data_IF_042156486158
#
_entry.id   IF_042156486158
#
_cell.length_a   1.000
_cell.length_b   1.000
_cell.length_c   1.000
_cell.angle_alpha   90.00
_cell.angle_beta   90.00
_cell.angle_gamma   90.00
#
_symmetry.space_group_name_H-M   'P 1'
#
loop_
_entity.id
_entity.type
_entity.pdbx_description
1 polymer ?
#
# COMPACT_ATOMS: atom_id res chain seq x y z
N UNK A 1 7.05 -27.45 16.69
CA UNK A 1 6.36 -26.56 17.64
C UNK A 1 4.87 -26.29 16.55
N UNK A 2 2.96 -26.22 17.40
CA UNK A 2 2.82 -25.63 16.15
C UNK A 2 3.14 -24.50 15.64
N UNK A 3 2.33 -23.91 14.11
CA UNK A 3 2.53 -22.96 14.21
C UNK A 3 2.17 -21.25 14.59
N UNK A 4 3.05 -20.80 14.24
CA UNK A 4 2.57 -19.53 14.93
C UNK A 4 1.31 -18.56 14.80
N UNK A 5 0.65 -18.28 15.31
CA UNK A 5 -1.01 -17.60 14.72
C UNK A 5 -0.90 -16.12 15.35
N UNK A 6 -0.68 -15.60 14.05
CA UNK A 6 -0.86 -13.97 13.68
C UNK A 6 -2.64 -14.05 13.46
N UNK A 7 -3.23 -12.69 14.74
CA UNK A 7 -4.25 -11.88 14.00
C UNK A 7 -4.01 -10.55 13.48
N UNK A 8 -4.59 -10.49 12.12
CA UNK A 8 -4.40 -9.18 11.69
C UNK A 8 -5.63 -8.80 11.99
N UNK A 9 -6.13 -7.51 12.49
CA UNK A 9 -7.37 -7.12 12.77
C UNK A 9 -7.27 -5.53 11.79
N UNK A 10 -8.02 -4.94 11.32
CA UNK A 10 -8.60 -3.76 10.62
C UNK A 10 -10.10 -2.78 10.85
N UNK A 11 -9.87 -2.36 11.97
CA UNK A 11 -10.68 -1.59 12.39
C UNK A 11 -11.42 -0.04 11.51
N UNK A 12 -10.90 -0.11 10.21
CA UNK A 12 -12.06 0.47 9.32
C UNK A 12 -12.62 0.05 9.13
N UNK A 13 -14.23 0.80 9.14
CA UNK A 13 -15.51 -0.40 8.97
C UNK A 13 -15.91 -0.83 7.36
N UNK A 14 -16.12 -1.86 6.95
CA UNK A 14 -16.38 -1.79 5.50
C UNK A 14 -17.53 -1.46 5.22
N UNK A 15 -17.34 -0.46 3.91
CA UNK A 15 -18.74 0.36 3.67
C UNK A 15 -20.35 -0.48 3.71
N UNK A 16 -21.05 0.71 3.72
CA UNK A 16 -22.82 0.23 4.15
C UNK A 16 -23.29 -0.49 2.74
N UNK A 17 -23.43 -2.14 2.57
CA UNK A 17 -23.97 -2.39 1.00
C UNK A 17 -23.18 -3.16 0.96
N UNK A 18 -22.18 -3.48 1.25
CA UNK A 18 -21.21 -4.93 0.63
C UNK A 18 -21.52 -6.04 1.26
N UNK A 19 -21.98 -7.16 0.33
CA UNK A 19 -21.53 -8.58 1.48
C UNK A 19 -20.02 -8.86 1.26
N UNK A 20 -19.62 -9.42 1.97
CA UNK A 20 -18.74 -10.36 2.67
C UNK A 20 -17.89 -10.94 1.59
N UNK A 21 -18.06 -11.73 0.22
CA UNK A 21 -17.44 -11.89 -0.63
C UNK A 21 -17.07 -10.38 -1.70
N UNK A 22 -18.13 -9.36 -1.81
CA UNK A 22 -17.97 -8.39 -2.88
C UNK A 22 -16.51 -7.26 -2.22
N UNK A 23 -16.01 -7.79 -1.01
CA UNK A 23 -15.17 -6.81 -0.05
C UNK A 23 -13.55 -7.38 -0.93
N UNK A 24 -13.77 -8.79 -1.02
CA UNK A 24 -12.32 -9.22 -1.77
C UNK A 24 -11.95 -8.67 -3.36
N UNK A 25 -13.18 -8.24 -4.09
CA UNK A 25 -12.85 -7.46 -4.93
C UNK A 25 -12.93 -6.32 -5.23
N UNK A 26 -13.27 -5.30 -3.94
CA UNK A 26 -13.42 -4.26 -3.96
C UNK A 26 -12.03 -3.50 -3.10
N UNK A 27 -11.89 -4.44 -1.98
CA UNK A 27 -10.47 -3.66 -1.13
C UNK A 27 -9.35 -4.95 -1.31
N UNK A 28 -9.20 -5.62 -2.63
CA UNK A 28 -8.08 -6.63 -2.97
C UNK A 28 -6.91 -6.60 -1.66
N UNK A 29 -6.37 -5.12 -1.03
CA UNK A 29 -5.06 -5.02 -0.45
C UNK A 29 -5.87 -6.03 1.14
N UNK A 30 -6.71 -5.89 1.09
CA UNK A 30 -7.09 -6.77 2.85
C UNK A 30 -6.52 -8.30 2.06
N UNK A 31 -7.00 -8.84 0.99
CA UNK A 31 -5.91 -10.06 0.71
C UNK A 31 -4.79 -10.14 0.67
N UNK A 32 -4.01 -9.18 -0.21
CA UNK A 32 -2.93 -9.47 -0.23
C UNK A 32 -1.88 -9.02 1.15
N UNK A 33 -2.56 -8.42 1.88
CA UNK A 33 -1.77 -8.18 3.16
C UNK A 33 -1.90 -9.76 3.49
N UNK A 34 -3.01 -10.16 4.36
CA UNK A 34 -3.51 -11.00 4.86
C UNK A 34 -2.33 -12.79 4.14
N UNK A 35 -2.10 -12.64 2.93
CA UNK A 35 -1.28 -13.56 2.15
C UNK A 35 -0.03 -13.60 2.33
N UNK A 36 0.43 -12.09 2.08
CA UNK A 36 1.66 -11.44 2.66
C UNK A 36 2.08 -12.30 3.89
N UNK A 37 1.27 -12.44 4.73
CA UNK A 37 1.33 -12.53 6.33
C UNK A 37 1.60 -14.27 6.26
N UNK A 38 0.83 -14.65 5.53
CA UNK A 38 0.51 -16.13 5.12
C UNK A 38 1.79 -16.70 4.75
N UNK A 39 2.47 -15.70 3.98
CA UNK A 39 4.30 -16.16 3.24
C UNK A 39 4.68 -16.29 4.26
N UNK A 40 5.20 -15.81 5.77
CA UNK A 40 5.52 -15.60 7.00
C UNK A 40 5.55 -16.79 7.66
N UNK A 41 4.92 -18.38 7.10
CA UNK A 41 4.73 -19.67 7.37
C UNK A 41 3.58 -19.41 8.35
N UNK A 42 3.30 -18.46 9.23
CA UNK A 42 2.51 -18.39 10.43
C UNK A 42 0.89 -18.78 9.87
N UNK A 43 0.09 -19.61 10.80
CA UNK A 43 -1.52 -19.28 10.72
C UNK A 43 -2.17 -17.85 10.61
N UNK A 44 -2.93 -17.90 9.90
CA UNK A 44 -3.25 -15.71 9.95
C UNK A 44 -4.92 -16.38 10.03
N UNK A 45 -5.16 -15.58 11.01
CA UNK A 45 -7.11 -15.19 10.69
C UNK A 45 -7.25 -13.52 10.79
N UNK A 46 -8.17 -13.16 9.58
CA UNK A 46 -8.20 -11.89 9.59
C UNK A 46 -9.28 -11.20 10.43
N UNK A 47 -9.22 -10.41 11.27
CA UNK A 47 -10.71 -9.89 12.14
C UNK A 47 -11.43 -8.28 11.24
N UNK A 48 -11.98 -8.31 10.54
CA UNK A 48 -12.48 -7.22 10.37
C UNK A 48 -13.82 -6.70 10.36
N UNK A 49 -13.66 -5.36 10.98
CA UNK A 49 -14.89 -4.52 12.36
C UNK A 49 -16.20 -4.48 10.93
N UNK A 50 -17.33 -4.56 10.67
CA UNK A 50 -18.12 -4.99 9.80
C UNK A 50 -19.32 -4.54 10.59
N UNK A 51 -20.36 -3.63 9.59
CA UNK A 51 -21.90 -3.68 10.28
C UNK A 51 -22.65 -5.12 10.39
N UNK A 52 -22.30 -6.49 10.63
CA UNK A 52 -22.38 -7.70 10.20
C UNK A 52 -21.75 -8.56 11.10
N UNK A 53 -22.11 -9.54 11.11
CA UNK A 53 -21.27 -10.91 11.97
C UNK A 53 -21.24 -11.74 10.99
N UNK A 54 -19.92 -12.48 10.75
CA UNK A 54 -19.74 -13.73 9.51
C UNK A 54 -18.36 -14.27 9.93
N UNK A 55 -18.26 -15.32 9.06
CA UNK A 55 -17.11 -16.01 8.71
C UNK A 55 -16.68 -16.40 7.39
N UNK A 56 -15.73 -16.20 6.97
CA UNK A 56 -15.00 -16.70 6.01
C UNK A 56 -13.91 -17.04 5.53
N UNK A 57 -13.99 -18.51 5.12
CA UNK A 57 -12.53 -19.30 5.21
C UNK A 57 -11.98 -18.97 3.19
N UNK A 58 -10.94 -18.45 2.94
CA UNK A 58 -10.31 -18.24 1.47
C UNK A 58 -8.79 -18.44 1.76
N UNK A 59 -8.28 -18.78 0.87
CA UNK A 59 -6.84 -19.72 1.02
C UNK A 59 -6.16 -19.72 1.76
N UNK A 60 -6.74 -20.59 2.57
CA UNK A 60 -6.55 -21.06 3.98
C UNK A 60 -6.41 -20.01 5.20
N UNK A 61 -7.11 -18.89 5.13
CA UNK A 61 -6.74 -17.75 5.93
C UNK A 61 -8.28 -17.50 6.09
N UNK A 62 -8.44 -17.23 7.54
CA UNK A 62 -9.88 -17.30 7.96
C UNK A 62 -10.29 -15.84 8.33
N UNK A 63 -11.06 -15.03 7.77
CA UNK A 63 -11.74 -13.86 7.76
C UNK A 63 -12.78 -13.66 8.83
N UNK A 64 -12.58 -12.92 9.95
CA UNK A 64 -14.37 -12.73 10.80
C UNK A 64 -14.38 -11.56 10.92
N UNK A 65 -15.73 -11.48 9.78
CA UNK A 65 -16.39 -10.17 10.13
C UNK A 65 -17.11 -9.76 11.62
N UNK A 66 -16.68 -8.84 12.21
CA UNK A 66 -17.23 -8.76 13.47
C UNK A 66 -18.44 -7.66 13.78
N UNK A 67 -19.69 -8.06 14.20
CA UNK A 67 -20.97 -6.57 14.11
C UNK A 67 -19.67 -6.07 15.17
N UNK A 68 -19.66 -3.86 14.97
CA UNK A 68 -19.84 -3.03 15.89
C UNK A 68 -20.74 -2.25 15.67
N UNK A 69 -21.82 -1.97 15.38
CA UNK A 69 -22.90 -1.70 15.18
C UNK A 69 -23.28 -1.17 16.62
N UNK A 70 -23.08 0.04 17.18
CA UNK A 70 -23.70 0.84 17.64
C UNK A 70 -22.29 0.51 18.85
N UNK A 71 -21.45 -0.16 18.57
CA UNK A 71 -19.85 -0.25 19.75
C UNK A 71 -19.37 1.20 18.82
N UNK A 72 -19.39 2.85 19.67
CA UNK A 72 -18.60 3.79 19.37
C UNK A 72 -17.59 3.78 20.03
N UNK A 73 -17.30 3.50 21.59
CA UNK A 73 -16.55 3.63 22.06
C UNK A 73 -15.01 2.44 21.82
N UNK A 74 -14.03 2.73 21.93
CA UNK A 74 -13.21 1.89 22.00
C UNK A 74 -12.81 0.59 23.38
N UNK A 75 -13.58 0.99 23.61
CA UNK A 75 -13.05 -0.04 25.37
C UNK A 75 -14.54 -1.25 24.87
N UNK A 76 -15.49 -0.94 24.25
CA UNK A 76 -16.61 -1.67 24.27
C UNK A 76 -15.94 -2.51 22.53
N UNK A 77 -15.96 -1.98 21.51
CA UNK A 77 -15.06 -2.75 20.35
C UNK A 77 -13.56 -3.49 20.92
N UNK A 78 -13.12 -3.11 22.02
CA UNK A 78 -11.60 -3.72 22.59
C UNK A 78 -11.96 -5.45 23.18
N UNK A 79 -13.51 -4.87 24.01
CA UNK A 79 -14.02 -6.59 24.45
C UNK A 79 -14.39 -7.80 23.63
N UNK A 80 -14.76 -6.82 22.65
CA UNK A 80 -15.41 -7.77 21.47
C UNK A 80 -14.31 -8.49 21.00
N UNK A 81 -13.47 -7.84 20.48
CA UNK A 81 -12.21 -8.55 19.80
C UNK A 81 -11.18 -8.58 20.58
N UNK A 82 -11.17 -8.73 21.68
CA UNK A 82 -10.52 -9.71 22.67
C UNK A 82 -11.11 -11.01 23.31
N UNK A 83 -12.69 -10.94 22.80
CA UNK A 83 -13.31 -12.81 23.36
C UNK A 83 -12.76 -13.26 22.26
N UNK A 84 -13.22 -12.90 20.98
CA UNK A 84 -12.31 -13.57 19.66
C UNK A 84 -11.03 -13.94 19.60
N UNK A 85 -9.89 -12.65 20.10
CA UNK A 85 -8.29 -13.25 20.08
C UNK A 85 -8.23 -14.38 20.89
N UNK A 86 -8.96 -14.32 22.18
CA UNK A 86 -8.56 -15.66 23.10
C UNK A 86 -9.56 -17.10 22.44
N UNK A 87 -10.60 -16.98 22.19
CA UNK A 87 -11.26 -17.72 20.92
C UNK A 87 -10.19 -18.80 20.49
N UNK A 88 -9.75 -17.74 19.52
CA UNK A 88 -9.28 -18.26 18.42
C UNK A 88 -7.51 -18.51 18.66
N UNK A 89 -6.93 -18.17 20.11
CA UNK A 89 -5.76 -18.52 20.67
C UNK A 89 -4.23 -17.69 19.98
N UNK A 90 -4.67 -16.54 19.22
CA UNK A 90 -3.39 -16.11 18.70
C UNK A 90 -2.54 -15.49 19.32
N UNK A 91 -1.12 -15.99 18.86
CA UNK A 91 -0.40 -15.37 19.72
C UNK A 91 0.38 -14.59 19.59
N UNK A 92 0.00 -13.36 18.35
CA UNK A 92 0.36 -11.85 18.27
C UNK A 92 -0.74 -11.13 18.00
N UNK A 93 -1.00 -10.08 17.99
CA UNK A 93 -1.56 -9.28 17.03
C UNK A 93 -1.61 -8.08 16.61
N UNK A 94 -2.24 -8.58 15.06
CA UNK A 94 -1.29 -6.96 13.86
C UNK A 94 -2.07 -6.34 13.91
N UNK A 95 -2.43 -4.96 14.10
CA UNK A 95 -3.50 -3.88 13.84
C UNK A 95 -2.87 -3.18 13.01
N UNK A 96 -4.07 -2.92 11.83
CA UNK A 96 -3.60 -1.68 10.58
C UNK A 96 -3.77 -0.73 10.79
N UNK A 97 -2.94 0.44 10.96
CA UNK A 97 -3.46 2.14 10.75
C UNK A 97 -3.03 2.56 12.30
N UNK A 98 -2.04 3.15 12.48
CA UNK A 98 -1.92 3.86 13.56
C UNK A 98 -2.58 4.44 14.45
N UNK A 99 -3.38 5.13 13.36
CA UNK A 99 -4.62 5.54 14.16
C UNK A 99 -5.62 5.01 15.21
N UNK A 100 -5.24 3.86 14.97
CA UNK A 100 -6.11 2.70 15.86
C UNK A 100 -5.62 1.94 17.03
N UNK A 101 -4.30 3.27 18.04
CA UNK A 101 -3.73 2.89 18.42
C UNK A 101 -4.91 2.72 20.11
N UNK A 102 -5.82 3.60 20.19
CA UNK A 102 -6.62 3.30 21.09
C UNK A 102 -7.51 1.90 21.41
N UNK A 103 -7.69 1.48 20.33
CA UNK A 103 -8.51 0.06 19.91
C UNK A 103 -7.64 -1.16 20.56
N UNK A 104 -6.28 -0.96 20.12
CA UNK A 104 -5.18 -1.64 20.39
C UNK A 104 -4.75 -1.42 21.79
N UNK A 105 -5.03 -0.38 22.87
CA UNK A 105 -4.74 -0.34 24.02
C UNK A 105 -5.83 -0.65 24.81
N UNK A 106 -7.21 -0.77 24.05
CA UNK A 106 -8.19 -1.70 24.43
C UNK A 106 -8.42 -2.87 24.91
N UNK A 107 -7.58 -3.73 23.46
CA UNK A 107 -7.66 -5.02 23.97
C UNK A 107 -6.84 -4.95 24.84
N UNK A 108 -5.45 -4.59 24.69
CA UNK A 108 -4.12 -4.94 25.83
C UNK A 108 -4.84 -4.89 27.23
N UNK A 109 -5.55 -4.06 27.69
CA UNK A 109 -6.41 -4.27 28.99
C UNK A 109 -7.00 -5.50 28.97
N UNK A 110 -7.55 -6.08 28.14
CA UNK A 110 -8.42 -7.72 28.44
C UNK A 110 -7.09 -8.66 27.92
N UNK A 111 -6.23 -8.81 27.12
CA UNK A 111 -5.53 -9.73 26.61
C UNK A 111 -3.82 -9.16 27.41
N UNK A 112 -3.37 -8.94 28.57
CA UNK A 112 -1.99 -8.17 28.78
C UNK A 112 -1.10 -8.90 28.19
N UNK A 113 -1.33 -10.60 28.53
CA UNK A 113 0.22 -11.44 27.60
C UNK A 113 0.17 -11.03 25.95
N UNK A 114 -1.02 -10.20 25.44
CA UNK A 114 -0.66 -10.40 23.93
C UNK A 114 0.00 -9.33 23.15
N UNK A 115 1.28 -9.94 22.73
CA UNK A 115 2.04 -8.66 21.94
C UNK A 115 1.33 -8.19 20.68
N UNK A 116 1.60 -6.76 20.44
CA UNK A 116 0.79 -5.74 19.51
C UNK A 116 1.96 -5.63 18.91
N UNK A 117 1.34 -5.49 17.62
CA UNK A 117 2.45 -4.92 16.38
C UNK A 117 1.23 -3.89 15.64
N UNK A 118 1.86 -3.02 15.31
CA UNK A 118 0.49 -1.93 14.30
C UNK A 118 1.82 -1.29 13.41
N UNK A 119 0.76 -1.36 11.80
CA UNK A 119 1.47 -1.25 11.05
C UNK A 119 1.13 0.32 10.77
N UNK A 120 1.98 1.21 9.86
CA UNK A 120 1.63 2.52 9.14
C UNK A 120 0.71 2.20 7.67
N UNK A 121 0.03 3.21 7.71
CA UNK A 121 -1.18 3.54 6.47
C UNK A 121 -0.68 4.58 5.83
N UNK A 122 0.21 5.07 6.08
CA UNK A 122 0.08 6.77 5.67
C UNK A 122 -0.57 7.70 7.06
N UNK A 123 -0.46 7.60 7.95
CA UNK A 123 -0.67 7.73 9.32
C UNK A 123 -0.16 9.02 9.20
N UNK A 124 -1.08 9.91 10.14
CA UNK A 124 -0.21 11.69 10.49
C UNK A 124 -0.33 11.43 12.49
N UNK A 125 0.72 11.95 12.93
CA UNK A 125 0.83 12.03 14.22
C UNK A 125 -0.28 13.24 14.77
N UNK A 126 -0.98 12.84 15.75
CA UNK A 126 -2.06 13.63 16.36
C UNK A 126 -1.90 14.52 16.33
N UNK A 127 -2.95 16.29 16.64
CA UNK A 127 -2.57 16.91 17.05
C UNK A 127 -1.95 17.42 18.39
N UNK A 128 -0.98 18.23 18.63
CA UNK A 128 -0.95 18.51 19.98
C UNK A 128 -0.58 17.93 21.29
N UNK A 129 -2.47 18.30 21.00
CA UNK A 129 -3.60 18.14 22.35
C UNK A 129 -3.83 16.92 22.61
N UNK A 130 -3.81 16.19 21.74
CA UNK A 130 -4.17 14.73 21.98
C UNK A 130 -2.84 13.62 22.15
N UNK A 131 -1.39 14.42 22.28
CA UNK A 131 -0.14 13.29 22.37
C UNK A 131 0.03 12.97 23.22
N UNK A 132 -0.19 13.75 24.67
CA UNK A 132 -0.20 12.93 25.58
C UNK A 132 -1.07 11.79 26.26
N UNK A 133 -2.34 11.73 25.58
CA UNK A 133 -3.43 10.43 25.38
C UNK A 133 -2.77 9.21 24.49
N UNK A 134 -2.27 9.39 23.01
CA UNK A 134 -1.56 8.43 22.59
C UNK A 134 -0.51 8.47 22.79
N UNK A 135 0.56 8.44 23.80
CA UNK A 135 1.29 8.36 24.48
C UNK A 135 1.09 7.04 25.08
N UNK A 136 0.20 7.08 25.98
CA UNK A 136 -0.48 6.49 26.90
C UNK A 136 -0.63 5.12 26.18
N UNK A 137 -1.50 4.88 25.27
CA UNK A 137 -2.17 3.88 24.19
C UNK A 137 -0.82 3.29 23.86
N UNK A 138 0.18 4.12 23.15
CA UNK A 138 1.40 3.37 22.83
C UNK A 138 2.33 2.82 23.56
N UNK A 139 1.79 2.84 24.99
CA UNK A 139 2.59 1.80 25.91
C UNK A 139 2.49 0.33 26.04
N UNK A 140 1.12 -0.12 25.10
CA UNK A 140 0.67 -1.36 25.29
C UNK A 140 1.48 -2.26 23.36
N UNK A 141 1.55 -1.31 22.66
CA UNK A 141 2.63 -1.53 21.28
C UNK A 141 3.64 -1.65 21.65
N UNK A 142 3.92 -3.12 21.29
CA UNK A 142 5.65 -4.24 21.18
C UNK A 142 6.58 -3.73 20.17
N UNK A 143 5.45 -3.25 19.05
CA UNK A 143 6.59 -3.11 17.58
C UNK A 143 5.39 -2.33 16.47
N UNK A 144 6.38 -1.38 15.75
CA UNK A 144 5.51 -0.56 14.78
C UNK A 144 6.38 -1.16 13.74
N UNK A 145 5.92 -1.08 12.52
CA UNK A 145 5.98 -1.43 11.29
C UNK A 145 5.40 0.17 10.53
N UNK A 146 6.62 0.29 10.12
CA UNK A 146 7.06 1.63 7.98
C UNK A 146 7.10 0.56 7.60
N UNK A 147 6.93 1.25 5.82
CA UNK A 147 6.82 0.87 4.55
C UNK A 147 8.70 1.36 4.61
N UNK A 148 9.06 2.78 5.27
CA UNK A 148 10.04 3.15 5.04
C UNK A 148 10.80 4.42 6.14
N UNK A 149 12.14 4.00 6.60
CA UNK A 149 12.29 4.38 8.23
C UNK A 149 11.75 5.80 8.29
N UNK A 150 11.88 6.62 7.15
CA UNK A 150 11.75 8.55 7.36
C UNK A 150 10.14 8.59 7.95
N UNK A 151 9.63 7.48 7.30
CA UNK A 151 8.11 8.07 7.75
C UNK A 151 7.70 7.79 8.76
N UNK A 152 9.03 6.89 10.11
CA UNK A 152 8.13 7.11 11.71
C UNK A 152 8.95 8.15 11.76
N UNK A 153 9.70 9.34 11.14
CA UNK A 153 10.14 10.29 11.69
C UNK A 153 9.22 11.79 12.45
N UNK A 154 8.16 11.92 11.75
CA UNK A 154 7.07 12.40 12.36
C UNK A 154 6.52 12.12 13.54
N UNK A 155 6.63 11.29 13.76
CA UNK A 155 6.04 10.32 15.40
C UNK A 155 7.07 10.44 16.07
N UNK A 156 8.35 10.05 16.20
CA UNK A 156 9.76 9.54 16.75
C UNK A 156 10.15 11.04 17.37
N UNK A 157 10.02 11.91 16.39
CA UNK A 157 10.89 13.28 16.52
C UNK A 157 9.65 14.19 18.18
N UNK A 158 8.69 13.83 18.08
CA UNK A 158 7.91 14.08 18.97
C UNK A 158 7.50 13.01 20.26
N UNK A 159 8.39 11.94 20.27
CA UNK A 159 8.36 11.23 21.25
C UNK A 159 6.79 10.55 21.04
N UNK A 160 6.60 10.27 20.59
CA UNK A 160 4.89 9.47 20.18
C UNK A 160 5.18 8.34 21.23
N UNK A 161 6.18 7.17 20.51
CA UNK A 161 6.53 5.46 20.82
C UNK A 161 7.01 5.84 22.15
N UNK A 162 6.72 4.52 22.77
CA UNK A 162 7.69 4.26 24.55
C UNK A 162 8.90 3.89 23.87
N UNK A 163 10.16 4.07 24.91
CA UNK A 163 11.17 3.79 24.53
C UNK A 163 11.95 1.89 24.23
N UNK A 164 10.67 1.41 24.72
CA UNK A 164 10.62 0.01 24.57
C UNK A 164 10.01 -0.80 22.99
N UNK A 165 9.49 0.31 22.55
CA UNK A 165 8.28 0.01 20.93
C UNK A 165 9.24 -0.43 20.52
N UNK A 166 9.48 -1.60 19.28
CA UNK A 166 10.71 -1.43 18.38
C UNK A 166 9.99 -1.08 17.10
N UNK A 167 10.77 -0.40 16.10
CA UNK A 167 10.53 -0.14 15.17
C UNK A 167 11.47 -0.96 13.96
N UNK A 168 9.98 -1.17 13.05
CA UNK A 168 10.78 -2.52 11.62
C UNK A 168 10.31 -1.29 10.32
N UNK A 169 10.87 -1.78 9.59
CA UNK A 169 10.95 -1.99 8.10
C UNK A 169 10.56 -2.51 7.32
N UNK A 170 9.57 -2.54 6.61
CA UNK A 170 8.94 -4.04 5.96
C UNK A 170 7.62 -3.08 4.98
N UNK A 171 8.03 -3.52 3.49
CA UNK A 171 6.70 -3.33 2.75
C UNK A 171 5.28 -3.63 2.90
N UNK A 172 4.57 -2.90 3.00
CA UNK A 172 3.17 -2.90 3.21
C UNK A 172 2.37 -4.36 2.93
N UNK A 173 2.55 -4.31 1.45
CA UNK A 173 1.64 -5.42 0.85
C UNK A 173 2.48 -5.89 -0.09
N UNK A 174 2.20 -7.10 -1.11
CA UNK A 174 2.60 -7.31 -2.43
C UNK A 174 1.58 -7.48 -3.34
N UNK A 175 1.66 -7.79 -4.61
CA UNK A 175 0.71 -8.11 -5.19
C UNK A 175 0.60 -9.82 -6.10
N UNK A 176 -0.59 -10.27 -7.00
CA UNK A 176 -0.16 -10.68 -7.79
C UNK A 176 -0.44 -11.57 -9.00
N UNK A 177 -0.01 -9.76 -9.75
CA UNK A 177 -0.01 -9.28 -10.80
C UNK A 177 1.54 -9.83 -11.59
N UNK A 178 1.55 -10.43 -13.19
CA UNK A 178 2.52 -10.90 -13.47
C UNK A 178 2.83 -10.33 -14.74
N UNK A 179 3.82 -10.61 -14.85
CA UNK A 179 5.07 -10.57 -16.37
C UNK A 179 3.78 -10.97 -17.39
N UNK A 180 3.15 -10.35 -18.62
CA UNK A 180 2.88 -10.92 -19.61
C UNK A 180 3.59 -10.43 -21.22
N UNK A 181 2.78 -11.11 -22.10
CA UNK A 181 3.27 -10.42 -23.60
C UNK A 181 2.80 -9.12 -23.86
N UNK A 182 3.82 -8.12 -23.76
CA UNK A 182 3.27 -6.55 -24.03
C UNK A 182 2.92 -6.78 -25.61
N UNK A 183 3.08 -7.28 -26.42
CA UNK A 183 2.53 -7.35 -28.00
C UNK A 183 0.68 -8.03 -27.49
N UNK A 184 0.16 -9.20 -27.10
CA UNK A 184 -0.79 -9.42 -26.40
C UNK A 184 -1.60 -8.37 -26.31
N UNK A 185 -0.78 -8.22 -24.30
CA UNK A 185 -1.55 -6.83 -23.99
C UNK A 185 -1.69 -5.42 -24.80
N UNK A 186 -1.23 -5.27 -25.44
CA UNK A 186 -1.55 -4.23 -26.52
C UNK A 186 -2.43 -4.01 -27.48
N UNK A 187 -2.62 -5.80 -28.04
CA UNK A 187 -3.44 -5.91 -28.78
C UNK A 187 -4.61 -5.78 -27.91
N UNK A 188 -5.01 -6.11 -26.80
CA UNK A 188 -6.07 -6.56 -26.07
C UNK A 188 -6.65 -5.39 -25.59
N UNK A 189 -5.73 -4.65 -25.54
CA UNK A 189 -6.03 -3.58 -24.30
C UNK A 189 -6.34 -1.84 -25.79
N UNK A 190 -5.73 -1.90 -26.46
CA UNK A 190 -5.43 -1.01 -27.58
C UNK A 190 -4.31 0.60 -27.00
N UNK A 191 -3.47 -0.37 -26.01
CA UNK A 191 -2.81 0.84 -25.85
C UNK A 191 -1.54 1.20 -26.90
N UNK A 192 -1.05 2.37 -26.91
CA UNK A 192 -0.17 2.19 -28.21
C UNK A 192 0.61 3.36 -27.56
N UNK A 193 1.80 3.38 -28.59
CA UNK A 193 3.10 4.40 -28.60
C UNK A 193 4.63 3.98 -28.01
N UNK A 194 5.64 5.39 -28.08
CA UNK A 194 6.87 4.53 -28.11
C UNK A 194 7.32 6.53 -27.46
N UNK A 195 7.58 5.91 -26.36
CA UNK A 195 6.91 5.10 -25.01
C UNK A 195 5.67 5.71 -24.83
N UNK A 196 5.19 4.08 -24.69
CA UNK A 196 3.20 3.94 -24.24
C UNK A 196 3.87 3.83 -22.40
N UNK A 197 3.19 5.69 -22.11
CA UNK A 197 3.13 5.49 -20.64
C UNK A 197 1.84 5.16 -19.69
N UNK A 198 1.83 4.74 -18.58
CA UNK A 198 0.42 4.63 -17.65
C UNK A 198 0.64 5.05 -16.59
N UNK A 199 -0.41 6.19 -16.25
CA UNK A 199 -0.32 6.42 -15.27
C UNK A 199 -1.86 5.70 -14.24
N UNK A 200 -1.94 5.10 -13.20
CA UNK A 200 -2.89 4.55 -11.91
C UNK A 200 -3.21 5.19 -11.21
N UNK A 201 -4.17 6.08 -10.50
CA UNK A 201 -4.37 6.26 -9.23
C UNK A 201 -5.99 7.28 -9.00
N UNK A 202 -5.48 8.05 -8.31
CA UNK A 202 -6.72 9.13 -8.40
C UNK A 202 -6.50 10.32 -8.53
N UNK A 203 -7.78 11.45 -9.51
CA UNK A 203 -7.20 12.24 -9.94
C UNK A 203 -7.35 13.31 -8.73
N UNK A 204 -6.41 13.18 -7.71
CA UNK A 204 -6.34 14.69 -6.54
C UNK A 204 -5.30 14.63 -6.00
N UNK A 205 -5.58 16.26 -5.68
CA UNK A 205 -3.80 16.61 -5.35
C UNK A 205 -2.79 16.25 -4.62
N UNK A 206 -3.04 14.86 -4.05
CA UNK A 206 -1.85 13.91 -3.54
C UNK A 206 -1.44 12.90 -4.42
N UNK A 207 -2.00 13.05 -5.36
CA UNK A 207 -1.50 12.05 -6.87
C UNK A 207 -0.51 12.77 -7.43
N UNK A 208 -1.31 14.36 -7.71
CA UNK A 208 -0.75 15.55 -8.52
C UNK A 208 -0.75 15.29 -9.95
N UNK A 209 -1.70 15.22 -10.62
CA UNK A 209 -2.15 14.52 -11.96
C UNK A 209 -1.53 15.55 -12.99
N UNK A 210 -1.57 17.00 -12.67
CA UNK A 210 -1.38 18.68 -12.99
C UNK A 210 0.13 18.68 -13.61
N UNK A 211 1.07 18.23 -12.24
CA UNK A 211 2.36 18.25 -12.51
C UNK A 211 2.87 17.28 -13.67
N UNK A 212 2.57 15.79 -13.73
CA UNK A 212 2.37 14.93 -14.30
C UNK A 212 2.61 14.91 -15.73
N UNK A 213 1.04 16.04 -15.85
CA UNK A 213 0.76 16.47 -17.37
C UNK A 213 1.59 17.08 -18.16
N UNK A 214 1.93 18.38 -16.54
CA UNK A 214 3.52 19.38 -17.14
C UNK A 214 4.61 18.58 -17.51
N UNK A 215 4.94 17.49 -16.71
CA UNK A 215 6.31 16.69 -17.13
C UNK A 215 6.22 16.24 -18.24
N UNK A 216 4.84 15.52 -18.94
CA UNK A 216 4.90 14.84 -20.20
C UNK A 216 5.16 15.77 -21.39
N UNK A 217 4.36 17.08 -21.46
CA UNK A 217 4.24 18.08 -22.30
C UNK A 217 5.42 18.45 -22.53
N UNK A 218 6.72 18.65 -21.24
CA UNK A 218 7.74 18.93 -21.46
C UNK A 218 8.56 17.84 -22.14
N UNK A 219 8.70 16.23 -22.22
CA UNK A 219 8.98 15.47 -22.86
C UNK A 219 8.74 15.02 -24.02
N UNK A 220 7.65 15.20 -24.33
CA UNK A 220 7.40 15.36 -26.11
C UNK A 220 8.01 15.86 -27.02
N UNK A 221 8.63 16.59 -26.89
CA UNK A 221 9.12 17.08 -27.93
C UNK A 221 10.68 16.32 -28.35
N UNK A 222 11.11 15.38 -26.99
CA UNK A 222 12.63 14.25 -27.16
C UNK A 222 11.74 13.32 -27.44
N UNK A 223 10.49 12.94 -27.26
CA UNK A 223 9.03 11.67 -27.35
C UNK A 223 8.39 11.84 -27.85
N UNK A 224 8.74 12.01 -29.71
CA UNK A 224 7.59 12.41 -30.47
C UNK A 224 6.39 10.96 -30.09
N UNK A 225 6.65 9.73 -30.29
CA UNK A 225 5.85 9.23 -30.25
C UNK A 225 4.99 8.51 -28.82
N UNK A 226 5.65 9.76 -27.96
CA UNK A 226 4.73 9.18 -26.59
C UNK A 226 3.47 9.22 -26.18
N UNK A 227 2.33 8.09 -25.87
CA UNK A 227 1.41 8.27 -25.45
C UNK A 227 1.15 8.02 -24.05
N UNK A 228 0.17 9.13 -23.22
CA UNK A 228 0.12 8.55 -21.96
C UNK A 228 -1.26 8.53 -21.53
N UNK A 229 -1.56 7.48 -20.91
CA UNK A 229 -2.93 6.76 -20.95
C UNK A 229 -3.38 6.63 -19.11
N UNK A 230 -3.95 6.97 -18.68
CA UNK A 230 -4.70 7.49 -17.30
C UNK A 230 -5.96 6.57 -17.09
N UNK A 231 -5.69 5.81 -16.16
CA UNK A 231 -6.64 4.90 -15.92
C UNK A 231 -6.94 5.65 -13.77
N UNK A 232 -8.39 5.62 -13.33
CA UNK A 232 -8.21 6.67 -12.28
C UNK A 232 -9.80 6.39 -11.57
N UNK A 233 -10.14 5.86 -10.44
CA UNK A 233 -11.48 5.62 -10.02
C UNK A 233 -11.59 7.19 -9.24
N UNK A 234 -11.57 7.55 -8.17
CA UNK A 234 -11.86 8.96 -7.41
C UNK A 234 -11.40 9.92 -8.09
N UNK A 235 -11.94 10.85 -9.08
CA UNK A 235 -11.08 12.15 -9.83
C UNK A 235 -11.74 13.62 -9.76
N UNK A 236 -11.90 13.81 -8.06
CA UNK A 236 -11.93 15.55 -8.05
C UNK A 236 -11.56 16.54 -8.94
N UNK A 237 -10.51 16.21 -9.72
CA UNK A 237 -9.64 17.31 -10.11
C UNK A 237 -9.59 16.98 -12.01
N UNK A 238 -11.01 16.20 -12.48
CA UNK A 238 -11.29 15.70 -13.33
C UNK A 238 -11.28 16.75 -14.80
N UNK A 239 -12.05 18.42 -13.78
CA UNK A 239 -11.78 19.23 -14.58
C UNK A 239 -11.34 19.76 -15.31
N UNK A 240 -10.28 19.92 -14.04
CA UNK A 240 -9.04 20.68 -14.61
C UNK A 240 -7.50 20.27 -15.08
N UNK A 241 -7.82 18.43 -15.18
CA UNK A 241 -6.44 17.29 -16.21
C UNK A 241 -7.13 17.98 -17.28
N UNK A 242 -8.83 17.85 -17.84
CA UNK A 242 -9.14 17.59 -19.28
C UNK A 242 -9.17 19.14 -19.92
N UNK A 243 -8.94 20.69 -18.58
CA UNK A 243 -9.05 21.68 -19.76
C UNK A 243 -6.91 21.65 -19.63
N UNK A 244 -6.49 21.12 -18.84
CA UNK A 244 -4.95 20.95 -19.28
C UNK A 244 -4.56 20.42 -20.11
N UNK A 245 -5.30 19.33 -20.52
CA UNK A 245 -5.06 18.74 -22.29
C UNK A 245 -5.74 19.26 -23.21
N UNK A 246 -6.46 20.05 -22.86
CA UNK A 246 -7.45 20.33 -24.09
C UNK A 246 -6.30 21.70 -24.73
N UNK A 247 -5.95 22.52 -23.74
CA UNK A 247 -5.01 23.56 -23.99
C UNK A 247 -3.81 24.02 -23.98
N UNK A 248 -3.54 22.13 -24.28
CA UNK A 248 -1.66 22.04 -24.44
C UNK A 248 -1.64 21.45 -26.15
N UNK A 249 -1.16 21.94 -27.08
CA UNK A 249 -0.81 20.99 -28.36
C UNK A 249 -0.17 19.72 -28.18
N UNK A 250 0.88 19.98 -27.43
CA UNK A 250 1.67 18.58 -26.90
C UNK A 250 0.86 17.32 -26.62
N UNK A 251 0.09 18.04 -25.54
CA UNK A 251 -1.33 17.20 -24.87
C UNK A 251 -2.94 16.45 -25.53
N UNK A 252 -3.16 17.41 -26.36
CA UNK A 252 -3.87 17.04 -26.98
C UNK A 252 -3.56 15.73 -28.26
N UNK A 253 -4.77 14.92 -28.06
CA UNK A 253 -4.73 13.52 -28.56
C UNK A 253 -3.81 12.63 -28.62
N UNK A 254 -2.80 13.13 -27.57
CA UNK A 254 -1.63 12.09 -26.63
C UNK A 254 -1.83 11.58 -25.34
N UNK A 255 -2.97 12.11 -24.49
CA UNK A 255 -3.47 11.81 -23.38
C UNK A 255 -4.54 11.17 -23.32
N UNK A 256 -4.73 10.03 -22.78
CA UNK A 256 -6.38 8.93 -22.95
C UNK A 256 -6.48 8.66 -21.67
N UNK A 257 -7.72 9.78 -21.14
CA UNK A 257 -8.08 8.92 -19.86
C UNK A 257 -9.46 8.15 -20.25
N UNK A 258 -8.87 6.67 -19.33
CA UNK A 258 -9.94 6.03 -19.32
C UNK A 258 -10.81 6.20 -18.62
N UNK A 259 -10.80 6.46 -17.07
CA UNK A 259 -11.76 6.33 -16.46
C UNK A 259 -11.61 5.36 -15.30
N UNK A 260 -12.43 4.63 -14.45
CA UNK A 260 -12.52 3.87 -13.73
C UNK A 260 -12.80 2.25 -14.86
N UNK A 261 -11.61 1.71 -13.97
CA UNK A 261 -11.43 0.43 -14.67
C UNK A 261 -11.49 -0.87 -13.83
N UNK A 262 -12.04 -1.97 -13.90
CA UNK A 262 -11.49 -3.07 -13.40
C UNK A 262 -10.85 -3.46 -12.66
N UNK A 263 -10.38 -3.91 -11.65
CA UNK A 263 -9.00 -4.27 -11.28
C UNK A 263 -7.88 -5.05 -12.38
N UNK A 264 -8.73 -6.26 -12.50
CA UNK A 264 -8.26 -7.28 -13.46
C UNK A 264 -7.67 -6.52 -14.61
N UNK A 265 -8.46 -5.13 -15.12
CA UNK A 265 -7.61 -4.51 -16.30
C UNK A 265 -6.86 -3.81 -15.93
N UNK A 266 -6.09 -3.35 -15.12
CA UNK A 266 -5.15 -2.47 -14.78
C UNK A 266 -3.63 -3.74 -15.06
N UNK A 267 -4.21 -5.33 -14.48
CA UNK A 267 -3.01 -6.43 -14.79
C UNK A 267 -2.50 -6.04 -16.40
N UNK A 268 -3.72 -5.68 -17.47
CA UNK A 268 -3.43 -6.41 -18.53
C UNK A 268 -3.51 -4.76 -18.94
N UNK A 269 -3.42 -3.52 -18.31
CA UNK A 269 -2.67 -1.83 -19.12
C UNK A 269 -1.78 -2.06 -18.31
N UNK A 270 -1.09 -2.65 -17.52
CA UNK A 270 0.23 -2.77 -17.00
C UNK A 270 0.96 -3.79 -17.83
N UNK A 271 0.62 -4.80 -18.05
CA UNK A 271 1.11 -5.18 -19.02
C UNK A 271 1.52 -4.68 -20.54
N UNK A 272 0.81 -3.75 -20.81
CA UNK A 272 1.10 -3.23 -22.57
C UNK A 272 1.98 -2.00 -21.89
N UNK A 273 2.03 -1.46 -20.99
CA UNK A 273 2.59 -0.24 -20.77
C UNK A 273 4.56 -0.46 -21.01
N UNK A 274 5.31 0.74 -21.72
CA UNK A 274 6.50 0.66 -21.41
C UNK A 274 7.49 1.49 -20.17
N UNK A 275 6.30 2.35 -19.83
CA UNK A 275 6.60 3.68 -18.57
C UNK A 275 5.39 3.50 -18.10
N UNK A 276 5.81 3.18 -15.91
CA UNK A 276 4.59 3.81 -15.53
C UNK A 276 4.85 5.14 -14.73
N UNK A 277 4.03 6.14 -14.58
CA UNK A 277 4.23 7.44 -14.16
C UNK A 277 3.41 7.69 -12.63
N UNK A 278 4.15 8.43 -11.74
CA UNK A 278 3.42 8.53 -10.85
C UNK A 278 4.41 9.99 -10.11
N UNK A 279 3.05 10.96 -9.72
CA UNK A 279 3.28 11.89 -9.09
C UNK A 279 2.78 12.25 -7.97
N UNK A 280 2.92 11.07 -6.98
CA UNK A 280 2.49 10.60 -5.61
C UNK A 280 3.20 11.90 -4.63
N UNK A 281 2.65 12.57 -3.63
CA UNK A 281 3.43 13.23 -2.40
C UNK A 281 3.36 12.38 -1.58
N UNK A 282 2.84 11.38 -1.07
CA UNK A 282 3.05 10.30 -0.55
C UNK A 282 2.12 9.29 -0.41
N UNK A 283 3.32 7.92 0.01
CA UNK A 283 2.16 6.81 -0.29
C UNK A 283 2.33 6.17 0.83
N UNK A 284 2.11 5.04 1.54
CA UNK A 284 2.63 3.90 2.30
C UNK A 284 3.00 2.91 1.23
N UNK A 285 1.77 1.79 0.83
CA UNK A 285 2.08 0.84 -0.07
C UNK A 285 2.46 1.11 -1.42
N UNK A 286 2.06 1.65 -2.10
CA UNK A 286 2.01 2.18 -3.14
C UNK A 286 1.58 1.26 -4.32
N UNK A 287 0.17 0.83 -4.23
CA UNK A 287 0.15 -0.53 -5.40
C UNK A 287 0.32 -0.28 -6.28
N UNK A 288 -0.33 0.81 -6.76
CA UNK A 288 0.07 0.77 -8.04
C UNK A 288 1.73 0.69 -8.96
N UNK A 289 2.64 1.09 -8.13
CA UNK A 289 3.94 1.00 -8.48
C UNK A 289 4.61 -0.42 -8.02
N UNK A 290 3.71 -0.80 -7.13
CA UNK A 290 3.66 -2.62 -6.81
C UNK A 290 3.53 -3.33 -8.34
N UNK A 291 2.17 -2.98 -8.93
CA UNK A 291 1.71 -3.81 -9.51
C UNK A 291 2.32 -3.19 -11.32
N UNK A 292 3.15 -2.55 -11.26
CA UNK A 292 4.11 -2.09 -12.20
C UNK A 292 5.55 -2.82 -12.26
N UNK A 293 5.65 -2.63 -11.07
CA UNK A 293 6.80 -3.25 -10.96
C UNK A 293 6.61 -5.43 -11.04
N UNK A 294 5.55 -5.77 -10.25
CA UNK A 294 5.22 -6.99 -10.77
C UNK A 294 4.63 -7.53 -12.06
N UNK A 295 4.23 -6.70 -13.04
CA UNK A 295 4.30 -6.30 -14.62
C UNK A 295 5.71 -6.43 -15.50
N UNK A 296 6.87 -6.02 -14.63
CA UNK A 296 8.52 -5.32 -15.26
C UNK A 296 8.26 -4.30 -16.03
N UNK A 297 7.53 -3.48 -15.38
CA UNK A 297 6.92 -1.55 -16.21
C UNK A 297 8.12 -1.13 -15.17
N UNK A 298 8.92 -0.69 -16.29
CA UNK A 298 9.99 0.67 -15.56
C UNK A 298 9.29 1.89 -14.98
N UNK A 299 9.13 2.12 -13.70
CA UNK A 299 8.62 3.46 -13.21
C UNK A 299 9.78 4.86 -13.06
N UNK A 300 8.88 5.49 -13.59
CA UNK A 300 9.59 6.81 -13.81
C UNK A 300 8.42 7.83 -12.16
N UNK A 301 8.60 7.55 -10.96
CA UNK A 301 7.97 7.98 -9.99
C UNK A 301 8.35 9.28 -9.05
N UNK A 302 7.60 10.27 -8.08
CA UNK A 302 8.36 10.89 -7.32
C UNK A 302 9.30 9.97 -6.14
N UNK A 303 10.38 11.01 -6.13
CA UNK A 303 11.31 10.73 -4.85
C UNK A 303 10.41 10.72 -3.32
N UNK A 304 10.10 9.93 -3.05
CA UNK A 304 9.04 9.84 -1.42
C UNK A 304 9.81 8.20 -0.87
N UNK A 305 9.54 8.30 0.14
CA UNK A 305 10.44 7.28 1.09
C UNK A 305 9.92 6.24 0.93
N UNK A 306 8.51 5.70 0.89
CA UNK A 306 7.84 4.67 0.12
C UNK A 306 8.73 4.15 -1.01
N UNK A 307 8.32 4.97 -2.26
CA UNK A 307 8.86 4.84 -3.60
C UNK A 307 10.57 4.38 -3.59
N UNK A 308 11.55 5.45 -3.03
CA UNK A 308 12.61 4.92 -2.71
C UNK A 308 13.00 3.59 -2.43
N UNK A 309 12.18 2.83 -1.03
CA UNK A 309 11.99 1.39 -1.24
C UNK A 309 11.70 0.26 -1.91
N UNK A 310 10.34 0.96 -2.27
CA UNK A 310 9.66 -0.16 -3.59
C UNK A 310 11.05 -0.13 -4.77
N UNK A 311 11.56 0.74 -5.47
CA UNK A 311 12.28 1.12 -6.27
C UNK A 311 13.86 0.78 -6.23
N UNK A 312 14.56 0.14 -4.93
CA UNK A 312 15.62 -0.56 -4.63
C UNK A 312 16.55 1.63 -4.78
N UNK A 313 16.31 1.83 -4.21
CA UNK A 313 16.53 3.36 -4.23
C UNK A 313 16.67 3.87 -5.63
N UNK A 314 15.95 3.86 -6.63
CA UNK A 314 15.86 4.49 -7.92
C UNK A 314 16.66 3.18 -8.80
N UNK A 315 17.60 2.50 -8.37
CA UNK A 315 18.02 1.64 -9.17
C UNK A 315 17.52 0.56 -10.18
N UNK A 316 15.91 0.68 -9.79
CA UNK A 316 14.91 0.27 -10.81
C UNK A 316 14.35 1.30 -11.26
N UNK A 317 14.28 1.53 -12.62
CA UNK A 317 13.73 2.90 -13.30
C UNK A 317 14.14 4.47 -12.57
N UNK A 318 13.30 5.45 -12.55
CA UNK A 318 13.75 6.82 -12.01
C UNK A 318 13.06 7.21 -11.14
N UNK A 319 13.78 7.93 -10.01
CA UNK A 319 13.45 8.93 -9.61
C UNK A 319 13.32 10.14 -9.60
N UNK A 320 11.81 11.15 -9.37
CA UNK A 320 12.14 12.80 -9.63
C UNK A 320 11.60 13.55 -8.61
N UNK A 321 12.41 14.53 -8.12
CA UNK A 321 11.68 15.15 -7.05
C UNK A 321 10.00 15.91 -7.10
N UNK A 322 9.51 15.62 -5.92
CA UNK A 322 7.83 15.95 -6.32
C UNK A 322 7.40 17.39 -6.37
N UNK A 323 6.77 17.39 -7.25
CA UNK A 323 6.30 18.61 -8.14
C UNK A 323 7.47 19.65 -9.10
N UNK A 324 8.21 19.09 -9.44
CA UNK A 324 9.42 19.26 -10.34
C UNK A 324 8.71 18.46 -12.34
N UNK A 325 8.02 19.48 -12.80
CA UNK A 325 7.73 18.41 -13.74
C UNK A 325 8.92 18.91 -15.02
N UNK A 326 10.04 19.24 -14.78
CA UNK A 326 11.35 19.62 -15.45
C UNK A 326 11.98 17.99 -15.30
N UNK A 327 12.41 18.15 -13.74
CA UNK A 327 13.25 16.49 -13.47
C UNK A 327 12.03 15.44 -13.95
N UNK A 328 10.81 15.80 -13.98
CA UNK A 328 10.02 14.23 -14.40
C UNK A 328 10.44 14.08 -16.12
N UNK A 329 10.44 14.96 -16.56
CA UNK A 329 10.48 15.10 -18.05
C UNK A 329 12.14 15.02 -18.17
N UNK A 330 13.25 15.59 -17.71
CA UNK A 330 14.00 14.66 -17.71
C UNK A 330 14.23 13.30 -17.46
N UNK A 331 13.66 12.71 -16.12
CA UNK A 331 13.60 11.19 -16.32
C UNK A 331 13.02 10.52 -17.00
N UNK A 332 11.69 11.04 -17.99
CA UNK A 332 11.49 10.38 -18.62
C UNK A 332 12.29 9.79 -20.01
N UNK A 333 12.89 10.74 -19.90
CA UNK A 333 13.49 10.96 -21.49
C UNK A 333 14.91 10.01 -21.11
N UNK A 334 15.40 10.06 -20.07
CA UNK A 334 16.66 9.28 -20.00
C UNK A 334 15.85 7.78 -20.10
N UNK A 335 14.77 7.31 -19.00
CA UNK A 335 14.47 6.35 -19.15
C UNK A 335 14.12 5.11 -20.32
N UNK A 336 13.38 6.25 -21.06
CA UNK A 336 12.83 5.64 -22.36
C UNK A 336 13.76 5.55 -23.36
N UNK A 337 14.86 6.61 -23.03
CA UNK A 337 16.44 6.12 -24.42
C UNK A 337 16.97 5.09 -23.25
N UNK A 338 17.56 4.43 -22.40
CA UNK A 338 17.99 3.42 -21.30
C UNK A 338 16.75 2.54 -20.59
N UNK A 339 16.38 1.82 -21.27
CA UNK A 339 14.89 1.33 -19.86
C UNK A 339 15.68 0.12 -19.64
N UNK A 340 15.81 0.03 -18.47
CA UNK A 340 16.22 -1.83 -17.86
C UNK A 340 14.98 -2.27 -18.24
N UNK A 341 15.76 -3.45 -18.38
CA UNK A 341 14.38 -4.65 -19.14
C UNK A 341 13.34 -4.78 -18.15
N UNK A 342 12.29 -5.83 -19.12
CA UNK A 342 11.30 -5.97 -18.13
C UNK A 342 11.38 -7.13 -17.55
N UNK A 343 12.49 -7.95 -17.42
CA UNK A 343 12.98 -9.05 -16.60
C UNK A 343 14.11 -8.58 -15.44
N UNK A 344 14.87 -7.39 -15.60
CA UNK A 344 15.12 -6.73 -14.47
C UNK A 344 14.71 -6.19 -13.49
N UNK A 345 13.44 -5.49 -14.09
CA UNK A 345 12.37 -4.68 -13.40
C UNK A 345 11.40 -5.94 -12.16
N UNK A 346 11.10 -6.66 -13.31
CA UNK A 346 10.57 -8.23 -12.62
C UNK A 346 11.64 -8.78 -11.64
N UNK A 347 12.84 -9.10 -11.93
CA UNK A 347 13.52 -9.64 -10.43
C UNK A 347 13.54 -9.28 -9.49
N UNK A 348 13.95 -7.78 -9.78
CA UNK A 348 13.84 -6.73 -8.53
C UNK A 348 12.87 -6.96 -7.37
N UNK A 349 10.95 -6.82 -8.50
CA UNK A 349 10.00 -7.77 -8.02
C UNK A 349 10.27 -9.08 -7.06
N UNK A 350 10.63 -9.93 -7.83
CA UNK A 350 10.53 -11.53 -7.09
C UNK A 350 11.45 -11.41 -5.62
N UNK A 351 12.48 -10.59 -5.80
CA UNK A 351 13.52 -11.12 -4.83
C UNK A 351 12.66 -9.74 -3.38
N UNK A 352 12.67 -8.67 -4.16
CA UNK A 352 12.74 -8.02 -2.49
C UNK A 352 11.07 -7.61 -2.47
N UNK A 353 9.88 -7.89 -3.52
CA UNK A 353 8.27 -7.14 -3.11
C UNK A 353 7.38 -8.22 -3.58
N UNK A 354 7.80 -9.61 -3.29
CA UNK A 354 6.94 -10.56 -3.70
C UNK A 354 6.40 -10.80 -2.51
N UNK A 355 5.42 -11.81 -2.45
CA UNK A 355 4.41 -12.46 -1.35
C UNK A 355 5.32 -13.17 -0.62
N UNK A 356 6.46 -14.16 -0.77
CA UNK A 356 7.36 -14.66 -0.85
C UNK A 356 8.62 -14.03 0.11
N UNK A 357 8.88 -12.96 -0.46
CA UNK A 357 10.22 -12.17 -0.27
C UNK A 357 9.26 -11.08 1.16
N UNK A 358 8.63 -10.27 0.89
CA UNK A 358 7.78 -9.59 1.84
C UNK A 358 7.75 -10.32 3.13
N UNK A 359 6.81 -11.33 2.81
CA UNK A 359 6.42 -12.58 3.85
C UNK A 359 7.84 -13.19 4.54
N UNK A 360 8.84 -13.21 4.42
CA UNK A 360 10.11 -13.65 5.06
C UNK A 360 10.59 -12.45 5.86
N UNK A 361 10.32 -11.29 5.89
CA UNK A 361 10.50 -10.16 6.21
C UNK A 361 9.36 -10.10 7.96
N UNK A 362 8.42 -10.27 7.64
CA UNK A 362 7.14 -10.70 8.07
C UNK A 362 7.51 -11.75 9.54
N UNK A 363 8.26 -12.72 8.88
CA UNK A 363 8.30 -13.96 10.33
C UNK A 363 9.66 -13.21 10.88
N UNK A 364 10.69 -12.68 10.41
CA UNK A 364 11.67 -12.05 10.95
C UNK A 364 10.92 -10.95 12.82
N UNK A 365 9.76 -9.89 11.77
CA UNK A 365 9.36 -9.40 12.48
C UNK A 365 8.62 -9.81 13.77
N UNK A 366 7.98 -10.62 13.42
CA UNK A 366 6.76 -11.55 14.54
C UNK A 366 8.05 -12.24 15.22
N UNK A 367 8.72 -13.11 15.40
CA UNK A 367 9.43 -13.64 15.75
C UNK A 367 10.45 -12.66 16.96
N UNK A 368 10.60 -11.42 16.65
CA UNK A 368 11.37 -10.79 17.30
C UNK A 368 10.56 -10.08 18.57
N UNK A 369 9.94 -9.75 18.14
CA UNK A 369 8.57 -8.93 18.31
C UNK A 369 8.00 -9.96 19.75
N UNK A 370 7.61 -11.35 19.29
CA UNK A 370 7.09 -12.12 20.55
C UNK A 370 8.25 -12.58 21.66
N UNK A 371 9.75 -13.10 21.20
CA UNK A 371 10.92 -13.42 21.84
C UNK A 371 10.95 -12.22 22.98
N UNK A 372 11.28 -10.82 22.47
CA UNK A 372 11.14 -9.40 23.42
C UNK A 372 9.81 -9.33 24.29
N UNK A 373 9.08 -10.19 23.83
CA UNK A 373 7.33 -9.27 24.40
C UNK A 373 7.76 -10.41 25.66
N UNK A 374 7.78 -12.37 25.64
CA UNK A 374 8.57 -12.92 26.59
C UNK A 374 9.61 -12.95 27.25
N UNK A 375 10.37 -12.22 27.04
CA UNK A 375 11.63 -11.66 27.92
C UNK A 375 11.05 -10.53 29.02
N UNK A 376 9.96 -9.84 28.63
CA UNK A 376 9.31 -8.38 29.50
C UNK A 376 8.66 -9.22 30.85
N UNK A 377 7.79 -9.95 30.87
CA UNK A 377 7.02 -11.31 31.57
C UNK A 377 7.35 -12.29 32.42
N UNK A 378 8.76 -12.36 31.89
CA UNK A 378 10.03 -12.98 33.03
C UNK A 378 10.46 -11.99 33.77
#
# INVERSE_FOLDING_TARGET
MPALHVAQINFQLVPDGLAPGEIFEKWPSMADIAEVALCSGARISVIQAAPYAEKITRNGIDYHFIDVSGKLAATHRGRSFASLLDSIKADILHVHGLRFVEDAFAIAQCLPELPIIIQDHADRPPPWWRRSQWRRWYTAVSGIVFTAPELALPFTTIGMFAPRTQLFTVPESSTGFVMGSNAIARAETGLHGNPCVLWVGHLNAGKDPLVVLDGIAKAMPSLPGLQLWCAFGNAPLLAEVQTRIERDPWLAGRVHLLGCVPHARIEQLMQAADLFVSGSHRESCGYALLEALACGVAPVVTDIPSFRILTGEGSIGALWPRGDAGRLAEALVTTAKNPPTRQQVRAHFDAELSFTAVGRRWAGVYAQVIENHARRIR
#
